data_IF_720715278039
#
_entry.id   IF_720715278039
#
_cell.length_a   1.000
_cell.length_b   1.000
_cell.length_c   1.000
_cell.angle_alpha   90.00
_cell.angle_beta   90.00
_cell.angle_gamma   90.00
#
_symmetry.space_group_name_H-M   'P 1'
#
loop_
_entity.id
_entity.type
_entity.pdbx_description
1 polymer ?
#
# COMPACT_ATOMS: atom_id res chain seq x y z
N UNK A 1 -2.70 18.98 -11.11
CA UNK A 1 -3.51 17.97 -12.50
C UNK A 1 -5.22 17.99 -11.96
N UNK A 2 -6.02 18.48 -12.47
CA UNK A 2 -7.43 18.22 -11.78
C UNK A 2 -8.05 16.99 -12.71
N UNK A 3 -8.74 16.73 -11.22
CA UNK A 3 -9.64 15.53 -11.86
C UNK A 3 -10.06 15.75 -12.51
N UNK A 4 -10.58 15.17 -14.24
CA UNK A 4 -11.91 15.53 -14.80
C UNK A 4 -12.58 13.89 -14.88
N UNK A 5 -14.00 14.03 -14.54
CA UNK A 5 -14.59 13.18 -14.25
C UNK A 5 -15.26 12.50 -15.88
N UNK A 6 -15.40 11.48 -16.21
CA UNK A 6 -15.74 10.56 -17.26
C UNK A 6 -17.45 10.99 -17.26
N UNK A 7 -17.68 11.35 -18.97
CA UNK A 7 -18.99 11.81 -18.97
C UNK A 7 -19.69 10.18 -19.53
N UNK A 8 -21.03 9.97 -19.60
CA UNK A 8 -21.60 8.88 -20.26
C UNK A 8 -21.34 8.52 -21.69
N UNK A 9 -20.98 9.85 -22.36
CA UNK A 9 -20.92 9.45 -24.02
C UNK A 9 -19.27 8.39 -23.48
N UNK A 10 -18.39 9.00 -22.61
CA UNK A 10 -17.25 8.37 -22.83
C UNK A 10 -17.00 6.99 -22.51
N UNK A 11 -18.11 6.12 -21.76
CA UNK A 11 -18.19 5.35 -21.57
C UNK A 11 -17.95 4.00 -22.89
N UNK A 12 -18.73 4.27 -24.18
CA UNK A 12 -18.35 3.29 -25.10
C UNK A 12 -16.80 3.15 -25.42
N UNK A 13 -15.86 3.78 -24.71
CA UNK A 13 -14.14 3.55 -24.98
C UNK A 13 -13.21 2.97 -23.78
N UNK A 14 -14.76 2.06 -23.51
CA UNK A 14 -13.90 1.25 -22.20
C UNK A 14 -14.05 -0.02 -23.19
N UNK A 15 -12.39 -0.75 -23.15
CA UNK A 15 -12.22 -2.08 -23.64
C UNK A 15 -11.45 -2.74 -22.27
N UNK A 16 -11.58 -4.23 -22.50
CA UNK A 16 -10.99 -5.32 -22.21
C UNK A 16 -9.77 -5.95 -22.90
N UNK A 17 -8.88 -5.91 -22.49
CA UNK A 17 -7.89 -6.67 -23.31
C UNK A 17 -8.20 -8.48 -23.36
N UNK A 18 -7.42 -9.02 -23.62
CA UNK A 18 -7.29 -10.79 -23.69
C UNK A 18 -6.85 -10.70 -22.35
N UNK A 19 -6.05 -10.22 -21.18
CA UNK A 19 -5.56 -10.57 -20.15
C UNK A 19 -6.66 -9.76 -18.97
N UNK A 20 -7.91 -9.62 -19.52
CA UNK A 20 -9.08 -8.63 -18.37
C UNK A 20 -8.60 -7.49 -17.54
N UNK A 21 -7.61 -6.94 -18.36
CA UNK A 21 -7.33 -5.33 -17.89
C UNK A 21 -8.87 -4.72 -18.85
N UNK A 22 -8.53 -3.15 -17.93
CA UNK A 22 -9.59 -2.31 -18.38
C UNK A 22 -8.77 -1.11 -19.38
N UNK A 23 -9.10 -0.90 -20.57
CA UNK A 23 -8.51 -0.23 -20.83
C UNK A 23 -9.47 1.11 -21.32
N UNK A 24 -9.20 2.69 -21.29
CA UNK A 24 -10.17 3.43 -21.87
C UNK A 24 -9.29 4.29 -22.99
N UNK A 25 -9.75 4.41 -24.01
CA UNK A 25 -9.01 5.25 -25.78
C UNK A 25 -8.15 4.71 -25.65
N UNK A 26 -7.21 3.23 -25.26
CA UNK A 26 -6.24 2.48 -25.61
C UNK A 26 -5.11 2.27 -24.51
N UNK A 27 -5.62 3.06 -23.60
CA UNK A 27 -4.43 3.33 -22.09
C UNK A 27 -5.08 2.38 -20.69
N UNK A 28 -4.40 1.57 -20.33
CA UNK A 28 -4.71 0.77 -18.97
C UNK A 28 -5.14 1.49 -17.77
N UNK A 29 -6.36 1.30 -17.69
CA UNK A 29 -6.97 1.87 -16.39
C UNK A 29 -6.55 1.19 -15.28
N UNK A 30 -5.84 2.37 -14.33
CA UNK A 30 -5.33 1.83 -13.32
C UNK A 30 -6.25 2.11 -12.26
N UNK A 31 -6.98 0.87 -11.67
CA UNK A 31 -8.46 0.70 -10.88
C UNK A 31 -7.77 1.11 -9.59
N UNK A 32 -6.81 0.20 -9.17
CA UNK A 32 -6.16 0.41 -7.61
C UNK A 32 -4.52 0.74 -7.96
N UNK A 33 -4.10 2.26 -7.35
CA UNK A 33 -2.56 2.12 -6.56
C UNK A 33 -2.77 1.01 -6.23
N UNK A 34 -1.84 0.22 -5.86
CA UNK A 34 -1.50 -0.63 -4.78
C UNK A 34 -0.76 0.18 -3.80
N UNK A 35 -0.66 0.53 -2.94
CA UNK A 35 0.70 1.12 -1.64
C UNK A 35 1.01 -0.23 -1.13
N UNK A 36 1.72 -0.66 -1.93
CA UNK A 36 2.85 -1.40 -1.60
C UNK A 36 3.89 -0.82 -0.37
N UNK A 37 4.26 -1.19 0.72
CA UNK A 37 5.47 -0.43 1.71
C UNK A 37 6.90 -1.13 0.58
N UNK A 38 7.61 -0.43 0.51
CA UNK A 38 9.15 -0.68 -0.07
C UNK A 38 9.46 -1.73 0.58
N UNK A 39 10.72 -2.49 -0.07
CA UNK A 39 10.95 -3.44 1.23
C UNK A 39 11.82 -2.49 2.22
N UNK A 40 12.31 -1.90 1.98
CA UNK A 40 13.20 -1.02 3.18
C UNK A 40 12.46 -0.60 4.31
N UNK A 41 10.80 0.13 3.91
CA UNK A 41 9.79 0.83 4.63
C UNK A 41 9.31 -0.30 5.82
N UNK A 42 9.56 -1.74 5.11
CA UNK A 42 9.06 -2.48 6.03
C UNK A 42 10.40 -3.23 7.00
N UNK A 43 11.33 -3.23 6.47
CA UNK A 43 12.52 -3.34 7.34
C UNK A 43 12.86 -2.36 8.55
N UNK A 44 12.66 -1.12 8.43
CA UNK A 44 12.91 0.09 8.98
C UNK A 44 11.54 0.16 10.01
N UNK A 45 10.20 -0.31 9.80
CA UNK A 45 9.52 -0.44 10.42
C UNK A 45 9.55 -1.78 11.45
N UNK A 46 9.92 -2.98 10.85
CA UNK A 46 10.29 -3.54 11.81
C UNK A 46 11.56 -3.37 13.08
N UNK A 47 12.33 -3.01 12.64
CA UNK A 47 13.60 -2.39 13.53
C UNK A 47 12.75 -1.95 14.31
N UNK A 48 11.66 -0.75 14.01
CA UNK A 48 11.71 -0.19 14.72
C UNK A 48 10.36 -0.48 15.75
N UNK A 49 9.13 -1.42 15.33
CA UNK A 49 8.97 -2.05 16.38
C UNK A 49 9.23 -3.19 17.23
N UNK A 50 10.53 -3.30 16.89
CA UNK A 50 11.11 -4.21 17.63
C UNK A 50 12.03 -3.62 18.81
N UNK A 51 12.20 -2.46 18.52
CA UNK A 51 12.85 -1.39 19.49
C UNK A 51 12.35 -0.71 20.86
N UNK A 52 10.69 -0.23 20.08
CA UNK A 52 9.82 0.03 20.80
C UNK A 52 9.43 -1.04 21.73
N UNK A 53 9.30 -2.39 21.13
CA UNK A 53 8.88 -3.07 22.37
C UNK A 53 9.63 -3.83 23.14
N UNK A 54 11.34 -3.70 22.75
CA UNK A 54 12.46 -4.05 24.10
C UNK A 54 12.62 -2.91 25.09
N UNK A 55 12.01 -1.49 24.37
CA UNK A 55 12.73 -0.54 25.38
C UNK A 55 10.98 -0.13 26.53
N UNK A 56 9.71 -1.10 25.83
CA UNK A 56 8.50 -1.26 26.79
C UNK A 56 9.18 -2.12 27.49
N UNK A 57 9.66 -3.10 27.30
CA UNK A 57 9.40 -4.64 27.85
C UNK A 57 10.90 -4.56 28.84
N UNK A 58 11.80 -3.94 28.86
CA UNK A 58 12.72 -3.85 29.52
C UNK A 58 12.69 -3.38 31.07
N UNK A 59 11.78 -2.22 31.20
CA UNK A 59 11.47 -2.13 32.74
C UNK A 59 10.53 -3.13 33.45
N UNK A 60 9.30 -4.04 32.60
CA UNK A 60 8.85 -5.21 32.95
C UNK A 60 10.04 -6.27 33.21
N UNK A 61 10.65 -6.76 32.55
CA UNK A 61 11.80 -8.09 32.90
C UNK A 61 12.71 -7.36 33.98
N UNK A 62 13.21 -5.94 34.16
CA UNK A 62 13.91 -5.45 35.16
C UNK A 62 13.26 -6.18 36.40
N UNK A 63 11.80 -5.89 36.37
CA UNK A 63 10.78 -5.59 37.56
C UNK A 63 10.70 -7.10 37.78
N UNK A 64 10.68 -7.71 36.91
CA UNK A 64 10.32 -9.38 36.79
C UNK A 64 11.14 -10.06 37.14
N UNK A 65 12.66 -10.15 37.32
CA UNK A 65 13.80 -10.35 37.52
C UNK A 65 14.34 -11.33 36.62
N UNK A 66 13.83 -10.90 35.24
CA UNK A 66 14.34 -12.13 34.21
C UNK A 66 15.52 -11.61 33.52
N UNK A 67 16.12 -10.80 33.98
CA UNK A 67 17.55 -10.47 33.96
C UNK A 67 18.06 -9.43 35.03
#
# INVERSE_FOLDING_TARGET
MALRSIGIDELDHFQFDEHGRLHWKGEPVLLEKRVRLETYQIVLATLASAGAFAAGAHPFGHSFGWW
#
